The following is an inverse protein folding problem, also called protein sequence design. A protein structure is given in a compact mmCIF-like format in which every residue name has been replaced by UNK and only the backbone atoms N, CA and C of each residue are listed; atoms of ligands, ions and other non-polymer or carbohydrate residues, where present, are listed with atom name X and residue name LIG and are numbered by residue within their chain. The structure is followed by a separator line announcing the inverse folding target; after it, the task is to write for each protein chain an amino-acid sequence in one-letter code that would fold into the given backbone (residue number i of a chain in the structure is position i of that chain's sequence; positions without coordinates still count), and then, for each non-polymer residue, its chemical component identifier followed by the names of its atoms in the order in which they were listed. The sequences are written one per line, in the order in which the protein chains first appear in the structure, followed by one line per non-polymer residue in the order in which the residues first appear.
data_IF_705755430721
#
_entry.id   IF_705755430721
#
_cell.length_a   1.000
_cell.length_b   1.000
_cell.length_c   1.000
_cell.angle_alpha   90.00
_cell.angle_beta   90.00
_cell.angle_gamma   90.00
#
_symmetry.space_group_name_H-M   'P 1'
#
loop_
_entity.id
_entity.type
_entity.pdbx_description
1 polymer ?
#
# COMPACT_ATOMS: atom_id res chain seq x y z
N UNK A 1 58.07 16.89 -17.06
CA UNK A 1 57.07 16.03 -17.74
C UNK A 1 56.18 15.40 -16.38
N UNK A 2 55.03 15.29 -16.37
CA UNK A 2 54.20 14.20 -15.29
C UNK A 2 53.78 12.57 -15.78
N UNK A 3 54.25 11.61 -15.20
CA UNK A 3 54.26 10.29 -15.99
C UNK A 3 52.44 10.09 -15.67
N UNK A 4 52.08 10.11 -16.96
CA UNK A 4 50.79 9.45 -16.75
C UNK A 4 50.53 7.97 -16.87
N UNK A 5 50.39 7.32 -15.82
CA UNK A 5 50.26 5.56 -15.32
C UNK A 5 49.25 5.55 -16.09
N UNK A 6 48.90 4.68 -17.17
CA UNK A 6 47.78 3.85 -17.68
C UNK A 6 47.24 2.87 -16.63
N UNK A 7 45.89 2.81 -17.07
CA UNK A 7 44.98 1.98 -16.31
C UNK A 7 45.81 0.54 -17.00
N UNK A 8 45.75 -0.81 -16.11
CA UNK A 8 45.97 -2.07 -16.71
C UNK A 8 44.61 -2.78 -16.61
N UNK A 9 44.20 -3.29 -17.61
CA UNK A 9 43.12 -4.25 -18.27
C UNK A 9 42.67 -4.85 -17.10
N UNK A 10 43.74 -5.60 -16.58
CA UNK A 10 43.48 -6.99 -15.78
C UNK A 10 42.66 -5.98 -14.36
N UNK A 11 43.47 -4.92 -14.13
CA UNK A 11 42.91 -4.17 -12.91
C UNK A 11 41.31 -3.78 -13.05
N UNK A 12 40.78 -3.68 -14.05
CA UNK A 12 39.25 -2.75 -14.45
C UNK A 12 38.94 -4.07 -14.72
N UNK A 13 39.53 -5.72 -14.92
CA UNK A 13 38.41 -6.96 -14.98
C UNK A 13 38.32 -7.43 -13.52
N UNK A 14 39.21 -7.36 -12.96
CA UNK A 14 39.12 -8.08 -11.46
C UNK A 14 38.25 -6.84 -10.90
N UNK A 15 38.40 -6.10 -11.32
CA UNK A 15 37.21 -4.74 -10.19
C UNK A 15 35.74 -4.85 -10.79
N UNK A 16 35.00 -5.11 -12.25
CA UNK A 16 33.87 -5.48 -12.79
C UNK A 16 33.48 -6.73 -12.06
N UNK A 17 34.79 -7.78 -12.37
CA UNK A 17 33.82 -9.04 -11.68
C UNK A 17 33.59 -9.34 -10.21
N UNK A 18 34.06 -8.42 -9.23
CA UNK A 18 34.12 -8.09 -7.96
C UNK A 18 32.64 -7.47 -7.28
N UNK A 19 32.63 -6.41 -8.42
CA UNK A 19 31.31 -5.64 -8.54
C UNK A 19 30.17 -6.84 -8.87
N UNK A 20 30.33 -7.26 -10.17
CA UNK A 20 29.68 -8.30 -10.43
C UNK A 20 28.49 -8.96 -9.17
N UNK A 21 30.04 -9.84 -8.58
CA UNK A 21 29.51 -10.90 -7.66
C UNK A 21 29.00 -10.37 -6.35
N UNK A 22 29.02 -8.90 -5.74
CA UNK A 22 28.49 -8.30 -4.65
C UNK A 22 27.22 -7.59 -5.27
N UNK A 23 26.83 -7.74 -6.32
CA UNK A 23 25.82 -7.14 -6.81
C UNK A 23 24.48 -7.91 -7.42
N UNK A 24 25.18 -9.35 -7.51
CA UNK A 24 24.16 -11.01 -8.07
C UNK A 24 23.73 -11.40 -6.24
N UNK A 25 24.79 -10.98 -5.36
CA UNK A 25 23.71 -10.98 -3.94
C UNK A 25 22.93 -9.77 -3.37
N UNK A 26 23.29 -8.78 -3.57
CA UNK A 26 22.87 -7.75 -2.95
C UNK A 26 21.43 -7.09 -3.36
N UNK A 27 21.65 -7.12 -4.80
CA UNK A 27 19.86 -7.05 -5.42
C UNK A 27 18.83 -7.44 -5.39
N UNK A 28 18.71 -9.20 -5.05
CA UNK A 28 17.38 -10.01 -4.21
C UNK A 28 17.44 -9.72 -3.28
N UNK A 29 18.09 -9.24 -2.05
CA UNK A 29 18.24 -9.05 -0.99
C UNK A 29 17.48 -7.55 -0.28
N UNK A 30 17.56 -6.33 -1.85
CA UNK A 30 17.50 -5.28 -2.14
C UNK A 30 16.06 -4.82 -2.39
N UNK A 31 15.70 -5.99 -3.30
CA UNK A 31 14.19 -6.07 -3.48
C UNK A 31 13.35 -6.81 -2.21
N UNK A 32 13.34 -7.43 -2.11
CA UNK A 32 12.95 -8.63 -0.29
C UNK A 32 12.75 -7.53 0.09
N UNK A 33 13.73 -6.42 0.76
CA UNK A 33 13.56 -5.68 1.82
C UNK A 33 13.10 -4.37 1.69
N UNK A 34 12.66 -3.90 0.19
CA UNK A 34 11.74 -3.20 -0.20
C UNK A 34 10.60 -3.32 -0.50
N UNK A 35 10.14 -4.59 -1.04
CA UNK A 35 8.49 -5.21 -0.66
C UNK A 35 7.98 -5.30 0.81
N UNK A 36 9.16 -5.55 1.63
CA UNK A 36 8.58 -5.58 2.92
C UNK A 36 8.36 -3.81 3.24
N UNK A 37 9.15 -2.99 3.11
CA UNK A 37 8.83 -1.75 3.41
C UNK A 37 7.56 -1.32 2.86
N UNK A 38 7.13 -1.62 1.68
CA UNK A 38 6.18 -1.11 1.14
C UNK A 38 4.96 -1.65 1.52
N UNK A 39 4.96 -2.69 1.86
CA UNK A 39 3.67 -3.59 2.84
C UNK A 39 4.05 -2.87 4.33
N UNK A 40 4.61 -2.78 5.11
CA UNK A 40 4.43 -1.96 5.70
C UNK A 40 4.01 -0.45 6.07
N UNK A 41 4.51 0.16 5.11
CA UNK A 41 3.80 1.26 4.66
C UNK A 41 2.18 1.39 3.96
N UNK A 42 2.02 0.12 3.62
CA UNK A 42 0.43 0.09 3.46
C UNK A 42 -0.43 -0.16 4.47
N UNK A 43 0.05 -1.23 5.20
CA UNK A 43 -0.56 -1.16 6.68
C UNK A 43 -0.37 -0.29 7.94
N UNK A 44 0.25 1.22 7.71
CA UNK A 44 0.32 2.03 8.23
C UNK A 44 -0.85 3.01 7.57
N UNK A 45 -0.65 3.10 6.35
CA UNK A 45 -1.71 4.41 5.23
C UNK A 45 -3.36 2.93 5.83
N UNK A 46 -3.49 2.18 6.04
CA UNK A 46 -4.60 1.30 6.41
C UNK A 46 -4.90 1.81 7.74
N UNK A 47 -4.28 2.17 8.52
CA UNK A 47 -4.95 2.22 9.85
C UNK A 47 -4.90 4.02 9.90
N UNK A 48 -3.88 4.80 9.21
CA UNK A 48 -4.27 6.28 9.15
C UNK A 48 -5.57 6.04 8.51
N UNK A 49 -6.09 5.85 7.35
CA UNK A 49 -7.63 5.62 6.78
C UNK A 49 -8.42 5.52 7.72
N UNK A 50 -8.43 4.65 8.45
CA UNK A 50 -9.43 3.86 9.27
C UNK A 50 -9.93 4.92 10.47
N UNK A 51 -8.57 5.48 11.15
CA UNK A 51 -8.39 6.84 11.91
C UNK A 51 -9.36 7.68 10.98
N UNK A 52 -8.88 8.69 9.88
CA UNK A 52 -9.87 9.44 9.22
C UNK A 52 -10.97 9.21 8.54
N UNK A 53 -11.62 8.16 8.45
CA UNK A 53 -12.64 7.38 8.14
C UNK A 53 -13.70 7.76 9.77
N UNK A 54 -12.71 7.76 11.03
CA UNK A 54 -13.54 8.01 12.44
C UNK A 54 -13.66 9.27 12.75
N UNK A 55 -12.95 10.10 12.37
CA UNK A 55 -12.58 11.43 12.25
C UNK A 55 -13.68 12.46 11.43
N UNK A 56 -13.67 11.68 10.23
CA UNK A 56 -14.78 12.31 8.90
C UNK A 56 -16.08 11.74 9.70
N UNK A 57 -16.84 10.73 10.35
CA UNK A 57 -18.11 10.79 10.81
C UNK A 57 -18.22 11.38 12.00
N UNK A 58 -17.50 11.89 12.47
CA UNK A 58 -18.08 12.56 13.55
C UNK A 58 -17.88 13.98 13.37
N UNK A 59 -17.27 14.45 12.61
CA UNK A 59 -17.00 15.73 12.13
C UNK A 59 -17.67 17.10 10.93
N UNK A 60 -17.77 15.60 9.71
CA UNK A 60 -18.17 16.50 8.38
C UNK A 60 -19.51 15.28 7.66
N UNK A 61 -19.44 13.55 8.25
CA UNK A 61 -19.62 13.02 7.75
C UNK A 61 -21.28 12.99 8.42
N UNK A 62 -21.80 13.78 9.58
CA UNK A 62 -22.82 13.28 10.16
C UNK A 62 -23.37 12.27 10.62
N UNK A 63 -22.46 11.59 10.54
CA UNK A 63 -22.46 9.84 11.52
C UNK A 63 -22.20 9.15 10.51
N UNK A 64 -22.14 9.35 8.78
CA UNK A 64 -21.49 8.40 7.60
C UNK A 64 -20.12 8.86 7.63
N UNK A 65 -19.36 7.93 6.94
CA UNK A 65 -17.89 7.61 6.31
C UNK A 65 -18.21 8.50 5.04
N UNK A 66 -16.92 8.85 5.02
CA UNK A 66 -16.46 9.44 3.24
C UNK A 66 -16.76 8.50 2.30
N UNK A 67 -17.06 8.33 0.89
CA UNK A 67 -17.50 7.66 0.05
C UNK A 67 -17.98 7.37 -0.75
N UNK A 68 -18.19 6.56 -1.75
CA UNK A 68 -19.26 5.94 -1.91
C UNK A 68 -19.83 4.62 -2.10
N UNK A 69 -20.92 3.78 -2.43
CA UNK A 69 -21.05 2.29 -1.99
C UNK A 69 -20.73 1.79 -2.79
N UNK A 70 -19.22 1.81 -4.03
CA UNK A 70 -18.89 0.64 -4.64
C UNK A 70 -17.18 1.49 -4.25
N UNK A 71 -16.37 0.32 -4.29
CA UNK A 71 -15.25 0.69 -3.73
C UNK A 71 -14.26 1.50 -5.23
N UNK A 72 -13.80 2.78 -4.56
CA UNK A 72 -13.03 3.66 -5.65
C UNK A 72 -12.15 4.92 -4.48
N UNK A 73 -11.77 5.41 -5.90
CA UNK A 73 -10.41 6.29 -4.78
C UNK A 73 -11.76 7.65 -4.30
N UNK A 74 -12.76 7.84 -4.22
CA UNK A 74 -13.14 9.20 -4.02
C UNK A 74 -13.43 9.26 -2.67
N UNK A 75 -13.50 7.86 -1.60
CA UNK A 75 -13.24 8.15 -0.71
C UNK A 75 -12.12 8.71 0.31
N UNK A 76 -10.74 8.24 -0.57
CA UNK A 76 -9.55 9.34 -0.44
C UNK A 76 -9.63 10.54 -0.70
N UNK A 77 -10.12 10.24 -1.65
CA UNK A 77 -10.19 12.43 -2.37
C UNK A 77 -10.97 12.88 -1.29
N UNK A 78 -12.18 12.61 -0.59
CA UNK A 78 -13.11 13.41 0.35
C UNK A 78 -12.28 13.45 1.60
N UNK A 79 -11.70 12.35 2.33
CA UNK A 79 -10.41 12.51 3.12
C UNK A 79 -9.68 13.28 3.13
N UNK A 80 -8.71 13.47 1.95
CA UNK A 80 -7.88 14.38 1.29
C UNK A 80 -7.96 15.79 1.47
N UNK A 81 -9.75 16.13 1.12
CA UNK A 81 -10.47 17.57 0.71
C UNK A 81 -10.65 18.02 2.30
N UNK A 82 -10.83 17.16 3.13
CA UNK A 82 -11.12 17.73 4.26
C UNK A 82 -9.84 17.40 5.03
N UNK A 83 -8.54 17.28 4.91
CA UNK A 83 -8.03 17.70 5.45
C UNK A 83 -7.11 16.31 6.60
N UNK A 84 -7.79 15.09 6.52
CA UNK A 84 -7.55 14.36 7.43
C UNK A 84 -6.41 13.01 6.96
N UNK A 85 -6.00 13.08 5.57
CA UNK A 85 -4.85 12.50 4.84
C UNK A 85 -4.09 13.26 3.48
N UNK A 86 -2.86 12.62 3.64
CA UNK A 86 -2.09 13.07 2.62
C UNK A 86 -2.89 13.22 0.92
N UNK A 87 -2.26 14.45 0.29
CA UNK A 87 -2.62 14.14 -1.06
C UNK A 87 -2.34 13.20 -1.90
N UNK A 88 -1.12 12.37 -1.59
CA UNK A 88 -0.80 11.20 -1.75
C UNK A 88 -1.80 10.08 -2.20
N UNK A 89 -2.07 10.25 -0.43
CA UNK A 89 -2.59 8.73 -0.37
C UNK A 89 -4.02 8.84 -0.63
N UNK A 90 -4.77 10.61 -0.90
CA UNK A 90 -5.89 10.88 -1.38
C UNK A 90 -6.20 10.22 -2.70
N UNK A 91 -5.11 10.45 -3.70
CA UNK A 91 -4.50 10.11 -5.10
C UNK A 91 -4.82 8.97 -4.87
N UNK A 92 -4.70 7.81 -4.28
CA UNK A 92 -5.31 6.40 -4.20
C UNK A 92 -4.20 5.92 -4.37
N UNK A 93 -2.58 6.32 -4.73
CA UNK A 93 -1.29 5.31 -4.77
C UNK A 93 -0.50 6.26 -3.86
N UNK A 94 0.06 4.93 -2.95
CA UNK A 94 1.19 5.50 -1.75
C UNK A 94 2.28 4.21 -1.95
N UNK A 95 3.16 4.22 -1.73
CA UNK A 95 4.57 3.68 -1.40
C UNK A 95 4.46 1.77 -2.03
N UNK A 96 4.15 1.97 -3.55
CA UNK A 96 3.94 0.80 -4.42
C UNK A 96 2.58 0.22 -4.23
N UNK A 97 1.73 0.79 -3.78
CA UNK A 97 0.10 0.30 -3.56
C UNK A 97 -1.05 0.83 -3.89
N UNK A 98 -1.79 0.43 -4.55
CA UNK A 98 -3.03 1.14 -5.02
C UNK A 98 -4.18 1.18 -3.68
N UNK A 99 -4.90 1.77 -3.62
CA UNK A 99 -5.81 1.87 -2.76
C UNK A 99 -7.08 2.40 -3.43
N UNK A 100 -8.30 2.14 -3.14
CA UNK A 100 -9.86 1.83 -2.66
C UNK A 100 -10.32 1.91 -1.76
N UNK A 101 -11.83 2.44 -1.57
CA UNK A 101 -12.26 2.43 -0.19
C UNK A 101 -13.97 2.57 -0.60
N UNK A 102 -15.07 1.98 0.17
CA UNK A 102 -16.11 2.63 -0.12
C UNK A 102 -16.94 2.65 1.41
N UNK A 103 -18.00 2.73 1.25
CA UNK A 103 -19.25 2.51 1.88
C UNK A 103 -20.32 2.42 1.79
N UNK A 104 -21.15 2.00 3.45
CA UNK A 104 -22.56 1.23 3.30
C UNK A 104 -23.07 2.58 4.29
N UNK A 105 -24.03 3.52 3.73
CA UNK A 105 -24.37 4.64 4.56
C UNK A 105 -25.52 3.76 5.95
N UNK A 106 -25.60 4.20 6.53
CA UNK A 106 -26.61 3.92 7.47
C UNK A 106 -27.94 4.02 7.52
N UNK A 107 -28.62 2.86 8.17
CA UNK A 107 -29.99 2.70 7.63
C UNK A 107 -31.06 2.80 9.12
N UNK A 108 -32.17 2.42 9.13
CA UNK A 108 -32.94 2.33 10.27
C UNK A 108 -32.47 1.06 10.68
N UNK A 109 -32.14 -0.05 10.64
CA UNK A 109 -32.01 -0.73 10.76
C UNK A 109 -30.19 -1.45 10.95
N UNK A 110 -29.47 -0.74 10.69
CA UNK A 110 -28.15 -0.78 10.54
C UNK A 110 -27.27 0.15 10.77
N UNK A 111 -25.93 0.13 11.43
CA UNK A 111 -25.24 1.62 11.40
C UNK A 111 -24.11 1.58 9.91
N UNK A 112 -23.66 2.76 9.64
CA UNK A 112 -23.44 2.98 8.33
C UNK A 112 -21.76 2.30 8.85
N UNK A 113 -21.02 1.61 7.64
CA UNK A 113 -19.83 0.90 7.65
C UNK A 113 -19.19 1.34 6.41
N UNK A 114 -17.84 1.50 6.86
CA UNK A 114 -16.50 1.52 5.19
C UNK A 114 -15.79 0.04 5.40
N UNK A 115 -14.88 0.12 4.08
CA UNK A 115 -13.86 -0.66 3.96
C UNK A 115 -12.90 0.30 3.01
N UNK A 116 -11.35 -0.61 3.48
CA UNK A 116 -10.33 0.11 2.55
C UNK A 116 -9.61 -1.58 1.86
N UNK A 117 -9.06 -1.04 0.53
CA UNK A 117 -8.56 -1.98 0.25
C UNK A 117 -6.79 -1.67 -0.24
N UNK A 118 -6.17 -2.33 -0.63
CA UNK A 118 -5.05 -1.45 -1.14
C UNK A 118 -4.33 -2.83 -1.47
N UNK A 119 -3.96 -2.81 -2.95
CA UNK A 119 -3.39 -4.06 -3.51
C UNK A 119 -1.93 -3.35 -4.52
N UNK A 120 -0.86 -4.54 -4.61
CA UNK A 120 0.57 -3.90 -4.93
C UNK A 120 0.05 -3.45 -6.12
N UNK A 121 1.12 -2.33 -6.70
CA UNK A 121 0.47 -1.31 -8.30
C UNK A 121 1.43 -2.43 -9.30
N UNK A 122 2.39 -3.35 -8.72
CA UNK A 122 3.10 -4.09 -9.82
C UNK A 122 2.67 -5.27 -9.14
N UNK A 123 2.75 -6.44 -9.20
CA UNK A 123 2.36 -7.83 -9.05
C UNK A 123 3.05 -9.19 -9.54
N UNK A 124 4.12 -8.85 -10.11
CA UNK A 124 5.12 -10.02 -10.81
C UNK A 124 6.60 -8.93 -11.15
N UNK A 125 7.31 -10.05 -11.50
CA UNK A 125 8.41 -9.52 -11.44
C UNK A 125 9.70 -8.57 -10.99
N UNK A 126 10.66 -8.60 -11.06
CA UNK A 126 11.72 -8.07 -10.14
C UNK A 126 11.34 -6.69 -9.71
N UNK A 127 10.10 -5.95 -10.43
CA UNK A 127 9.48 -4.36 -9.94
C UNK A 127 8.59 -4.97 -9.08
N UNK A 128 7.90 -6.00 -8.93
CA UNK A 128 7.32 -6.32 -7.90
C UNK A 128 7.25 -5.56 -6.98
N UNK A 129 6.07 -4.85 -6.45
CA UNK A 129 5.50 -3.93 -5.25
C UNK A 129 5.07 -4.63 -3.89
N UNK A 130 5.13 -5.74 -3.97
CA UNK A 130 4.46 -6.22 -2.78
C UNK A 130 4.26 -7.63 -2.94
N UNK A 131 3.41 -8.91 -2.02
CA UNK A 131 3.22 -9.87 -2.31
C UNK A 131 1.84 -10.51 -1.24
N UNK A 132 1.48 -9.36 -1.07
CA UNK A 132 -0.44 -9.56 -0.05
C UNK A 132 -0.96 -8.01 -0.80
N UNK A 133 -2.13 -8.56 -0.70
CA UNK A 133 -2.96 -7.48 -0.40
C UNK A 133 -3.30 -7.06 0.44
N UNK A 134 -3.77 -5.99 1.22
CA UNK A 134 -4.99 -5.72 2.58
C UNK A 134 -5.82 -5.53 2.40
N UNK A 135 -6.72 -5.44 3.70
CA UNK A 135 -8.08 -4.58 3.79
C UNK A 135 -8.14 -4.02 5.45
N UNK A 136 -8.75 -3.57 5.36
CA UNK A 136 -9.86 -2.86 6.82
C UNK A 136 -11.07 -2.81 6.28
N UNK A 137 -11.80 -3.19 7.48
CA UNK A 137 -13.38 -2.47 7.70
C UNK A 137 -13.16 -1.77 9.13
N UNK A 138 -14.89 -1.26 9.46
CA UNK A 138 -15.14 -0.70 10.43
C UNK A 138 -14.89 -1.16 11.88
N UNK A 139 -14.63 -2.50 11.85
CA UNK A 139 -13.94 -3.12 13.25
C UNK A 139 -12.52 -2.77 13.21
N UNK A 140 -11.92 -2.17 12.51
CA UNK A 140 -10.47 -1.76 12.69
C UNK A 140 -9.40 -2.97 12.45
N UNK A 141 -9.82 -4.30 12.01
CA UNK A 141 -9.14 -5.38 11.79
C UNK A 141 -8.37 -5.25 10.42
N UNK A 142 -6.95 -5.17 10.29
CA UNK A 142 -6.25 -5.25 9.13
C UNK A 142 -6.32 -6.98 8.73
N UNK A 143 -6.67 -7.15 7.42
CA UNK A 143 -7.19 -8.35 6.71
C UNK A 143 -5.79 -8.37 5.42
N UNK A 144 -5.11 -9.60 5.32
CA UNK A 144 -4.51 -9.44 4.45
C UNK A 144 -4.37 -11.25 3.52
N UNK A 145 -4.20 -11.08 2.45
CA UNK A 145 -4.28 -12.65 1.80
C UNK A 145 -3.25 -11.83 0.05
N UNK A 146 -2.86 -13.47 -0.16
CA UNK A 146 -1.91 -13.45 -1.12
C UNK A 146 -2.60 -13.28 -2.85
N UNK A 147 -4.16 -12.73 -2.95
CA UNK A 147 -4.70 -12.43 -3.93
C UNK A 147 -4.04 -10.97 -4.72
N UNK A 148 -3.45 -10.67 -6.11
CA UNK A 148 -2.46 -9.51 -6.10
C UNK A 148 -2.98 -8.65 -6.93
N UNK A 149 -4.07 -9.42 -7.83
CA UNK A 149 -4.98 -8.80 -8.72
C UNK A 149 -6.12 -7.98 -8.66
N UNK A 150 -6.82 -8.21 -7.79
CA UNK A 150 -7.93 -7.48 -7.68
C UNK A 150 -8.03 -7.19 -6.21
N UNK A 151 -8.92 -5.66 -5.97
CA UNK A 151 -9.29 -5.38 -4.16
C UNK A 151 -10.34 -5.59 -3.92
N UNK A 152 -10.37 -6.13 -2.17
CA UNK A 152 -11.76 -6.47 -1.77
C UNK A 152 -13.09 -5.76 -2.50
N UNK A 153 -13.74 -6.33 -2.87
CA UNK A 153 -15.12 -5.89 -3.34
C UNK A 153 -15.67 -4.93 -2.75
N UNK A 154 -15.74 -5.31 -1.28
CA UNK A 154 -16.93 -4.54 -0.36
C UNK A 154 -16.54 -5.11 0.85
N UNK A 155 -17.15 -4.90 2.26
CA UNK A 155 -17.01 -4.69 3.60
C UNK A 155 -17.14 -5.98 3.81
N UNK A 156 -17.50 -7.27 3.26
CA UNK A 156 -17.84 -8.24 3.76
C UNK A 156 -17.09 -9.36 3.10
N UNK A 157 -16.58 -9.00 1.91
CA UNK A 157 -15.31 -9.40 1.34
C UNK A 157 -14.22 -9.37 2.30
N UNK A 158 -13.55 -8.20 3.06
CA UNK A 158 -12.46 -7.67 3.91
C UNK A 158 -12.89 -8.60 4.76
N UNK A 159 -14.07 -8.46 5.79
CA UNK A 159 -14.01 -9.06 7.00
C UNK A 159 -14.23 -10.82 6.97
N UNK A 160 -14.47 -11.25 5.62
CA UNK A 160 -13.91 -12.68 6.00
C UNK A 160 -12.59 -12.85 5.25
N UNK A 161 -12.01 -12.31 4.73
CA UNK A 161 -10.79 -12.89 4.68
C UNK A 161 -9.72 -13.02 6.31
N UNK A 162 -8.53 -13.47 5.91
CA UNK A 162 -7.86 -14.09 6.85
C UNK A 162 -7.28 -13.04 7.53
N UNK A 163 -7.29 -12.47 8.91
CA UNK A 163 -6.68 -11.70 9.98
C UNK A 163 -5.02 -11.59 9.51
N UNK A 164 -4.30 -10.77 9.56
CA UNK A 164 -2.88 -10.61 9.33
C UNK A 164 -2.26 -10.68 10.93
N UNK A 165 -1.95 -11.96 10.39
CA UNK A 165 -1.01 -12.55 11.81
C UNK A 165 0.38 -11.86 11.50
N UNK A 166 1.12 -11.50 12.84
CA UNK A 166 2.48 -11.09 12.76
C UNK A 166 2.91 -12.01 13.00
#
# INVERSE_FOLDING_TARGET
MKNQKGFSLIELLIVVVIIGIIAAIAIPNLLAARRSANEGSAVSAMRTLHGAQMTYAATQGGGNYAGATTGSIAALGELSTAGLVDAQLGGGNKSGYNFVGGRIASSSTAPAQFYFSAVPTTTTGVTQTGTRRFGIATDGVIKADTTLTAQYADNAAVSAATTMSN
#
